data_IF_104280722864
#
_entry.id   IF_104280722864
#
_cell.length_a   1.000
_cell.length_b   1.000
_cell.length_c   1.000
_cell.angle_alpha   90.00
_cell.angle_beta   90.00
_cell.angle_gamma   90.00
#
_symmetry.space_group_name_H-M   'P 1'
#
loop_
_entity.id
_entity.type
_entity.pdbx_description
1 polymer ?
#
# COMPACT_ATOMS: atom_id res chain seq x y z
N UNK A 1 24.73 16.82 -3.45
CA UNK A 1 23.96 15.56 -4.53
C UNK A 1 22.58 15.93 -5.26
N UNK A 2 22.22 16.15 -6.29
CA UNK A 2 20.60 16.40 -6.74
C UNK A 2 20.27 14.90 -6.37
N UNK A 3 19.47 14.47 -5.29
CA UNK A 3 18.98 13.37 -5.59
C UNK A 3 17.42 13.52 -6.48
N UNK A 4 17.56 12.80 -7.19
CA UNK A 4 16.80 12.71 -8.26
C UNK A 4 15.81 11.87 -8.00
N UNK A 5 14.66 12.46 -7.23
CA UNK A 5 13.18 12.25 -6.70
C UNK A 5 12.51 11.35 -8.24
N UNK A 6 12.73 9.95 -7.46
CA UNK A 6 12.08 9.15 -8.19
C UNK A 6 10.62 9.83 -9.59
N UNK A 7 10.74 9.72 -10.98
CA UNK A 7 9.79 10.20 -11.69
C UNK A 7 8.50 10.24 -10.49
N UNK A 8 7.19 10.99 -11.05
CA UNK A 8 6.13 10.94 -10.54
C UNK A 8 5.70 9.98 -10.78
N UNK A 9 5.70 8.83 -11.94
CA UNK A 9 5.36 7.58 -11.88
C UNK A 9 5.63 6.93 -11.04
N UNK A 10 7.07 6.27 -11.24
CA UNK A 10 8.08 5.54 -10.62
C UNK A 10 7.64 5.57 -8.92
N UNK A 11 7.27 6.66 -8.44
CA UNK A 11 7.16 6.58 -6.99
C UNK A 11 5.78 6.21 -6.41
N UNK A 12 5.02 6.56 -7.56
CA UNK A 12 3.51 6.27 -7.55
C UNK A 12 3.49 4.40 -7.39
N UNK A 13 4.08 3.88 -8.09
CA UNK A 13 3.98 2.60 -8.66
C UNK A 13 4.59 1.78 -7.30
N UNK A 14 5.91 2.48 -7.08
CA UNK A 14 6.42 1.97 -5.45
C UNK A 14 5.99 2.06 -4.28
N UNK A 15 5.05 3.21 -4.36
CA UNK A 15 3.89 3.24 -3.19
C UNK A 15 2.55 2.35 -3.13
N UNK A 16 2.14 2.41 -4.38
CA UNK A 16 1.49 1.20 -4.98
C UNK A 16 1.42 0.26 -4.06
N UNK A 17 2.38 -0.62 -4.96
CA UNK A 17 3.17 -2.25 -4.85
C UNK A 17 3.82 -2.10 -3.16
N UNK A 18 4.32 -1.18 -2.70
CA UNK A 18 5.22 -1.49 -1.19
C UNK A 18 3.34 -1.43 -0.61
N UNK A 19 2.96 -0.54 -0.59
CA UNK A 19 1.71 -0.68 0.67
C UNK A 19 0.61 -1.84 0.54
N UNK A 20 0.67 -2.55 -0.95
CA UNK A 20 0.12 -3.71 -1.12
C UNK A 20 0.97 -4.91 -0.02
N UNK A 21 2.18 -4.90 -0.47
CA UNK A 21 3.03 -6.00 0.39
C UNK A 21 2.58 -5.66 2.01
N UNK A 22 3.11 -4.71 2.54
CA UNK A 22 2.97 -4.77 3.26
C UNK A 22 1.84 -4.87 4.27
N UNK A 23 0.47 -4.26 3.96
CA UNK A 23 -0.48 -4.96 4.22
C UNK A 23 -0.78 -6.14 3.90
N UNK A 24 -0.61 -7.04 3.14
CA UNK A 24 -0.51 -8.37 2.75
C UNK A 24 -0.08 -9.17 3.96
N UNK A 25 1.22 -8.90 4.22
CA UNK A 25 2.42 -9.17 5.34
C UNK A 25 1.80 -9.19 7.11
N UNK A 26 1.05 -7.40 7.14
CA UNK A 26 0.74 -7.45 7.90
C UNK A 26 -0.44 -8.25 8.49
N UNK A 27 -1.38 -8.68 7.82
CA UNK A 27 -2.66 -9.36 7.66
C UNK A 27 -2.31 -10.58 7.96
N UNK A 28 -1.56 -11.23 6.76
CA UNK A 28 -1.33 -12.87 7.40
C UNK A 28 -0.30 -13.08 8.87
N UNK A 29 0.46 -11.70 9.36
CA UNK A 29 0.72 -11.91 10.87
C UNK A 29 -0.29 -11.78 11.65
N UNK A 30 -0.72 -11.28 11.62
CA UNK A 30 -2.17 -10.93 12.74
C UNK A 30 -3.56 -12.38 12.51
N UNK A 31 -3.50 -12.63 10.90
CA UNK A 31 -3.88 -14.03 10.76
C UNK A 31 -3.55 -15.26 11.77
N UNK A 32 -2.17 -14.96 11.66
CA UNK A 32 -1.19 -15.90 12.34
C UNK A 32 -0.96 -16.14 13.82
N UNK A 33 -1.19 -14.61 14.51
CA UNK A 33 -0.81 -14.21 15.79
C UNK A 33 -2.24 -14.24 16.41
N UNK A 34 -3.27 -13.51 16.16
CA UNK A 34 -4.84 -14.09 16.78
C UNK A 34 -5.61 -14.86 16.35
N UNK A 35 -5.97 -15.33 14.91
CA UNK A 35 -6.65 -16.57 14.95
C UNK A 35 -5.70 -17.87 14.85
N UNK A 36 -4.99 -18.21 15.34
CA UNK A 36 -3.83 -19.02 14.63
C UNK A 36 -4.49 -20.42 15.30
N UNK A 37 -6.04 -20.40 15.75
CA UNK A 37 -6.53 -21.87 16.59
C UNK A 37 -8.16 -21.29 16.09
N UNK A 38 -8.53 -20.71 15.15
CA UNK A 38 -9.74 -20.43 14.26
C UNK A 38 -9.61 -20.85 12.76
N UNK A 39 -10.80 -21.24 12.12
CA UNK A 39 -10.99 -21.76 11.02
C UNK A 39 -11.17 -20.26 9.92
N UNK A 40 -11.05 -19.18 10.82
CA UNK A 40 -11.43 -17.80 10.29
C UNK A 40 -9.78 -17.12 9.54
N UNK A 41 -9.68 -17.18 8.35
CA UNK A 41 -8.78 -16.43 7.46
C UNK A 41 -9.00 -15.53 6.96
N UNK A 42 -8.47 -14.02 7.48
CA UNK A 42 -8.71 -12.90 6.93
C UNK A 42 -8.59 -12.56 5.34
N UNK A 43 -7.45 -13.57 4.85
CA UNK A 43 -6.99 -13.94 3.62
C UNK A 43 -8.18 -14.28 2.56
N UNK A 44 -8.90 -15.24 3.52
CA UNK A 44 -9.78 -15.96 2.32
C UNK A 44 -11.53 -15.29 2.25
N UNK A 45 -11.17 -14.12 3.03
CA UNK A 45 -12.86 -13.28 2.84
C UNK A 45 -12.94 -12.89 1.48
N UNK A 46 -13.73 -13.15 0.92
CA UNK A 46 -14.00 -13.10 -0.53
C UNK A 46 -13.99 -10.98 -0.61
N UNK A 47 -13.60 -10.62 -1.12
CA UNK A 47 -13.08 -9.14 -1.69
C UNK A 47 -11.72 -9.10 -1.02
N UNK A 48 -11.36 -9.42 0.45
CA UNK A 48 -10.38 -8.84 0.63
C UNK A 48 -8.71 -8.26 -0.10
N UNK A 49 -8.32 -9.19 -1.37
CA UNK A 49 -7.56 -8.20 -2.24
C UNK A 49 -8.20 -6.75 -2.58
N UNK A 50 -9.71 -7.12 -3.14
CA UNK A 50 -10.13 -5.58 -3.83
C UNK A 50 -9.89 -4.47 -2.70
N UNK A 51 -9.92 -5.13 -1.32
CA UNK A 51 -10.00 -4.09 -0.40
C UNK A 51 -8.17 -3.37 0.11
N UNK A 52 -7.57 -4.26 0.18
CA UNK A 52 -5.98 -4.07 -0.03
C UNK A 52 -5.79 -3.37 -1.30
N UNK A 53 -6.29 -3.73 -2.49
CA UNK A 53 -5.78 -2.71 -3.95
C UNK A 53 -6.45 -1.71 -3.46
N UNK A 54 -7.83 -1.34 -2.95
CA UNK A 54 -8.31 0.32 -2.56
C UNK A 54 -7.61 1.09 -2.14
N UNK A 55 -7.00 0.43 -0.58
CA UNK A 55 -5.75 1.04 0.30
C UNK A 55 -4.73 1.60 0.24
N UNK A 56 -3.76 0.57 -0.97
CA UNK A 56 -2.95 0.79 -1.69
C UNK A 56 -3.12 2.23 -2.63
N UNK A 57 -4.02 2.14 -3.56
CA UNK A 57 -4.67 2.80 -4.57
C UNK A 57 -4.98 4.46 -3.77
N UNK A 58 -5.39 4.27 -3.17
CA UNK A 58 -5.65 5.81 -2.43
C UNK A 58 -3.95 6.35 -2.01
N UNK A 59 -3.61 5.57 -1.40
CA UNK A 59 -1.86 5.77 -0.71
C UNK A 59 -0.86 6.27 -1.91
N UNK A 60 -0.88 5.79 -3.28
CA UNK A 60 -0.65 6.11 -4.52
C UNK A 60 -1.32 7.33 -4.89
N UNK A 61 -2.14 7.91 -4.83
CA UNK A 61 -3.02 8.81 -4.80
C UNK A 61 -2.78 10.44 -4.04
N UNK A 62 -2.41 9.75 -3.30
CA UNK A 62 -1.28 10.61 -1.90
C UNK A 62 -0.60 11.24 -2.13
N UNK A 63 0.21 9.91 -2.49
CA UNK A 63 1.47 10.42 -2.79
C UNK A 63 1.72 11.42 -4.28
N UNK A 64 0.67 11.05 -4.98
CA UNK A 64 0.50 11.90 -6.41
C UNK A 64 0.33 13.48 -5.88
N UNK A 65 -0.43 13.65 -5.29
CA UNK A 65 -1.18 14.83 -4.69
C UNK A 65 0.56 15.23 -3.75
N UNK A 66 0.75 14.72 -3.18
CA UNK A 66 2.23 15.34 -2.07
C UNK A 66 3.36 15.70 -3.26
N UNK A 67 3.22 15.39 -4.38
CA UNK A 67 4.50 15.25 -5.42
C UNK A 67 4.08 16.42 -6.36
N UNK A 68 3.34 16.76 -6.49
CA UNK A 68 2.60 17.48 -6.80
C UNK A 68 2.89 19.05 -6.26
N UNK A 69 2.48 18.87 -5.24
CA UNK A 69 2.54 20.15 -4.19
C UNK A 69 4.11 20.38 -4.05
N UNK A 70 4.60 20.02 -3.59
CA UNK A 70 6.26 19.82 -3.77
C UNK A 70 7.34 20.46 -5.35
N UNK A 71 6.29 19.95 -6.61
CA UNK A 71 7.12 20.28 -7.73
C UNK A 71 6.21 21.79 -7.75
N UNK A 72 5.28 22.35 -6.92
CA UNK A 72 4.75 23.46 -7.10
C UNK A 72 5.68 24.49 -6.16
N UNK A 73 6.15 24.09 -5.41
CA UNK A 73 6.90 25.03 -4.47
C UNK A 73 8.84 24.95 -4.70
N UNK A 74 9.39 24.40 -5.74
CA UNK A 74 9.97 24.31 -6.54
C UNK A 74 9.97 25.21 -7.65
#
# INVERSE_FOLDING_TARGET
MNEKIPSKITGFFITVIGTGIVLRTLTTIIDKLFFSTSDFNISEYPNFGIGIFLMSLTMGIIWLLNVKRLSKDN
#
